data_IF_477202539995
#
_entry.id   IF_477202539995
#
_cell.length_a   1.000
_cell.length_b   1.000
_cell.length_c   1.000
_cell.angle_alpha   90.00
_cell.angle_beta   90.00
_cell.angle_gamma   90.00
#
_symmetry.space_group_name_H-M   'P 1'
#
loop_
_entity.id
_entity.type
_entity.pdbx_description
1 polymer ?
#
# COMPACT_ATOMS: atom_id res chain seq x y z
N UNK A 1 -36.55 -26.93 -43.60
CA UNK A 1 -36.90 -25.85 -44.66
C UNK A 1 -38.34 -25.45 -44.63
N UNK A 2 -38.14 -24.21 -43.93
CA UNK A 2 -39.32 -23.34 -44.47
C UNK A 2 -39.37 -21.93 -43.92
N UNK A 3 -38.95 -20.89 -44.47
CA UNK A 3 -39.24 -19.43 -44.43
C UNK A 3 -39.59 -18.65 -43.16
N UNK A 4 -38.56 -17.21 -43.18
CA UNK A 4 -38.44 -15.74 -43.57
C UNK A 4 -39.54 -14.98 -43.02
N UNK A 5 -39.09 -14.05 -42.90
CA UNK A 5 -39.00 -12.41 -42.69
C UNK A 5 -39.32 -12.13 -41.09
N UNK A 6 -38.83 -11.03 -40.95
CA UNK A 6 -38.06 -9.42 -41.70
C UNK A 6 -37.73 -8.31 -40.90
N UNK A 7 -37.01 -7.59 -41.37
CA UNK A 7 -36.52 -5.75 -40.75
C UNK A 7 -37.37 -5.00 -41.27
N UNK A 8 -37.34 -3.87 -40.82
CA UNK A 8 -36.18 -2.56 -40.75
C UNK A 8 -36.40 -2.11 -39.44
N UNK A 9 -35.98 -0.64 -39.29
CA UNK A 9 -35.19 -0.04 -39.66
C UNK A 9 -34.99 1.79 -39.03
N UNK A 10 -33.91 1.76 -38.68
CA UNK A 10 -33.89 3.62 -38.89
C UNK A 10 -32.51 4.20 -38.39
N UNK A 11 -32.37 5.16 -39.72
CA UNK A 11 -31.07 5.93 -39.91
C UNK A 11 -32.05 7.23 -40.13
N UNK A 12 -31.52 8.70 -39.30
CA UNK A 12 -31.57 10.23 -40.09
C UNK A 12 -30.77 10.65 -39.24
N UNK A 13 -29.80 11.82 -39.06
CA UNK A 13 -29.12 13.02 -40.21
C UNK A 13 -28.15 13.99 -39.33
N UNK A 14 -27.31 14.73 -39.79
CA UNK A 14 -26.28 15.19 -39.55
C UNK A 14 -26.83 16.83 -39.93
N UNK A 15 -26.64 17.73 -39.21
CA UNK A 15 -26.29 19.06 -39.03
C UNK A 15 -26.17 19.95 -38.32
N UNK A 16 -24.98 20.95 -37.90
CA UNK A 16 -23.70 21.49 -38.53
C UNK A 16 -23.66 22.94 -37.72
N UNK A 17 -22.44 23.45 -37.96
CA UNK A 17 -22.21 23.99 -36.95
C UNK A 17 -22.42 25.70 -37.08
N UNK A 18 -22.55 26.67 -36.72
CA UNK A 18 -22.36 28.34 -36.83
C UNK A 18 -21.09 29.05 -35.97
N UNK A 19 -19.98 29.86 -36.62
CA UNK A 19 -19.50 30.48 -35.97
C UNK A 19 -18.86 31.70 -37.41
N UNK A 20 -19.15 32.72 -36.90
CA UNK A 20 -19.29 34.01 -37.95
C UNK A 20 -19.87 34.86 -36.56
N UNK A 21 -18.27 35.83 -35.97
CA UNK A 21 -17.22 37.05 -36.33
C UNK A 21 -17.71 38.36 -36.72
N UNK A 22 -16.87 39.16 -35.88
CA UNK A 22 -16.72 40.82 -36.54
C UNK A 22 -17.20 42.07 -35.50
N UNK A 23 -16.66 42.96 -35.19
CA UNK A 23 -15.69 43.74 -35.44
C UNK A 23 -15.38 45.12 -34.69
N UNK A 24 -14.12 45.29 -34.54
CA UNK A 24 -13.32 46.53 -34.66
C UNK A 24 -13.90 48.06 -34.23
N UNK A 25 -13.03 48.56 -32.97
CA UNK A 25 -12.44 49.96 -33.25
C UNK A 25 -13.13 51.18 -33.00
N UNK A 26 -12.85 52.26 -32.57
CA UNK A 26 -11.85 53.36 -32.41
C UNK A 26 -12.09 54.29 -31.43
N UNK A 27 -11.33 54.58 -30.25
CA UNK A 27 -10.92 55.82 -30.17
C UNK A 27 -11.56 57.24 -30.20
N UNK A 28 -11.51 58.47 -29.53
CA UNK A 28 -11.24 59.52 -29.49
C UNK A 28 -10.88 60.00 -28.14
N UNK A 29 -10.25 61.81 -27.95
CA UNK A 29 -9.30 62.13 -27.49
C UNK A 29 -9.93 63.83 -26.45
N UNK A 30 -9.30 63.70 -25.20
CA UNK A 30 -8.82 64.63 -24.35
C UNK A 30 -10.04 65.84 -24.26
N UNK A 31 -10.24 65.97 -22.65
CA UNK A 31 -10.37 67.73 -22.65
C UNK A 31 -9.58 67.82 -20.75
N UNK A 32 -8.36 68.56 -21.01
CA UNK A 32 -7.98 69.07 -19.29
C UNK A 32 -8.43 70.07 -18.58
N UNK A 33 -8.58 69.62 -17.12
CA UNK A 33 -9.17 71.18 -16.61
C UNK A 33 -8.75 70.73 -15.25
N UNK A 34 -7.40 71.33 -14.86
CA UNK A 34 -6.67 72.31 -13.28
C UNK A 34 -7.10 70.92 -12.52
N UNK A 35 -6.08 70.81 -11.59
CA UNK A 35 -6.08 70.69 -10.17
C UNK A 35 -4.66 71.03 -9.58
N UNK A 36 -4.48 71.65 -8.84
CA UNK A 36 -3.39 72.10 -7.68
C UNK A 36 -2.31 71.38 -7.96
N UNK A 37 -1.20 72.03 -7.69
CA UNK A 37 0.29 71.62 -6.71
C UNK A 37 0.39 71.30 -5.59
N UNK A 38 0.17 69.74 -5.14
CA UNK A 38 0.38 68.93 -3.64
C UNK A 38 2.18 68.51 -4.52
N UNK A 39 3.12 68.84 -3.92
CA UNK A 39 4.41 68.61 -3.83
C UNK A 39 4.55 67.91 -2.92
N UNK A 40 4.58 66.33 -3.56
CA UNK A 40 4.81 64.93 -3.01
C UNK A 40 5.99 64.87 -2.67
N UNK A 41 6.09 64.96 -1.31
CA UNK A 41 7.01 64.86 -0.44
C UNK A 41 7.99 63.55 -0.81
N UNK A 42 8.88 63.22 -0.97
CA UNK A 42 9.95 61.46 -0.65
C UNK A 42 9.47 60.43 -1.23
N UNK A 43 9.42 60.44 -2.59
CA UNK A 43 9.70 58.53 -3.01
C UNK A 43 10.49 57.87 -1.98
N UNK A 44 9.98 57.46 -1.04
CA UNK A 44 10.89 56.51 -0.18
C UNK A 44 10.75 55.20 -1.10
N UNK A 45 12.11 55.40 -1.79
CA UNK A 45 12.37 54.17 -2.52
C UNK A 45 12.15 52.35 -1.64
N UNK A 46 10.61 52.05 -1.94
CA UNK A 46 10.12 51.04 -1.49
C UNK A 46 11.69 49.96 -1.79
N UNK A 47 12.30 49.83 -1.28
CA UNK A 47 13.31 48.30 -0.81
C UNK A 47 12.89 47.34 -1.73
N UNK A 48 13.17 46.65 -3.00
CA UNK A 48 12.66 45.43 -3.56
C UNK A 48 13.11 44.25 -2.32
N UNK A 49 11.88 43.16 -2.94
CA UNK A 49 12.23 42.27 -1.69
C UNK A 49 13.68 41.10 -1.69
N UNK A 50 14.47 41.60 -3.12
CA UNK A 50 15.71 40.92 -2.90
C UNK A 50 16.69 42.03 -1.81
N UNK A 51 16.24 43.34 -1.94
CA UNK A 51 16.84 44.43 -1.01
C UNK A 51 17.14 44.03 0.34
N UNK A 52 15.82 43.23 1.42
CA UNK A 52 15.60 43.42 2.42
C UNK A 52 15.99 42.20 2.57
N UNK A 53 15.89 41.02 1.85
CA UNK A 53 16.70 39.61 1.90
C UNK A 53 17.82 39.56 2.05
N UNK A 54 18.64 40.64 1.52
CA UNK A 54 20.05 40.82 1.81
C UNK A 54 20.46 41.34 2.93
N UNK A 55 19.71 42.78 3.32
CA UNK A 55 19.96 43.18 4.49
C UNK A 55 19.64 41.73 5.44
N UNK A 56 18.56 41.33 5.45
CA UNK A 56 18.76 39.86 6.73
C UNK A 56 19.08 39.16 6.77
N UNK A 57 20.28 38.70 5.33
CA UNK A 57 20.88 37.63 5.02
C UNK A 57 21.59 37.24 6.64
N UNK A 58 22.23 38.10 7.22
CA UNK A 58 23.29 38.11 8.38
C UNK A 58 22.38 37.55 9.80
N UNK A 59 21.00 37.97 9.45
CA UNK A 59 20.05 37.29 10.71
C UNK A 59 19.27 36.29 10.55
N UNK A 60 19.53 35.55 9.50
CA UNK A 60 18.97 33.97 9.34
C UNK A 60 20.45 33.06 9.79
N UNK A 61 20.03 33.02 11.35
CA UNK A 61 20.79 31.87 11.93
C UNK A 61 20.02 31.25 12.44
N UNK A 62 20.40 29.44 12.79
CA UNK A 62 20.09 28.19 13.00
C UNK A 62 19.18 28.57 14.07
N UNK A 63 19.25 29.52 15.08
CA UNK A 63 17.85 29.42 15.81
C UNK A 63 16.65 29.89 15.59
N UNK A 64 16.36 30.03 14.59
CA UNK A 64 15.11 30.65 13.73
C UNK A 64 14.80 29.28 12.95
N UNK A 65 15.65 28.45 13.15
CA UNK A 65 15.49 27.19 12.45
C UNK A 65 14.17 26.77 14.03
N UNK A 66 13.17 26.16 13.59
CA UNK A 66 12.23 25.37 14.38
C UNK A 66 13.02 24.39 15.17
N UNK A 67 12.92 24.61 16.42
CA UNK A 67 13.25 23.45 17.19
C UNK A 67 12.75 21.76 17.09
N UNK A 68 13.62 20.81 16.74
CA UNK A 68 13.40 19.77 15.98
C UNK A 68 13.00 18.55 17.22
N UNK A 69 11.26 19.36 17.83
CA UNK A 69 10.40 18.48 18.67
C UNK A 69 9.89 17.36 17.84
N UNK A 70 10.54 16.00 17.75
CA UNK A 70 10.05 14.82 17.16
C UNK A 70 11.13 14.91 16.26
N UNK A 71 11.97 13.51 15.66
CA UNK A 71 12.28 12.99 15.15
C UNK A 71 11.92 12.41 13.71
N UNK A 72 11.79 13.68 12.42
CA UNK A 72 10.40 13.06 11.66
C UNK A 72 11.86 12.04 10.87
N UNK A 73 10.92 11.28 10.51
CA UNK A 73 11.07 10.08 9.68
C UNK A 73 11.84 10.35 8.04
N UNK A 74 12.86 10.45 8.21
CA UNK A 74 14.11 10.51 7.44
C UNK A 74 13.68 11.82 6.53
N UNK A 75 14.19 12.99 6.49
CA UNK A 75 14.41 14.04 5.49
C UNK A 75 15.20 13.78 4.04
N UNK A 76 14.44 14.04 3.27
CA UNK A 76 15.01 14.59 1.74
C UNK A 76 16.05 15.34 1.89
N UNK A 77 16.70 15.85 3.07
CA UNK A 77 17.74 16.46 3.59
C UNK A 77 19.10 15.80 4.18
N UNK A 78 18.94 14.16 4.86
CA UNK A 78 20.04 13.67 5.66
C UNK A 78 20.80 13.26 4.20
N UNK A 79 21.88 13.27 4.65
CA UNK A 79 22.97 13.05 3.82
C UNK A 79 22.67 11.49 3.78
N UNK A 80 22.63 11.28 2.57
CA UNK A 80 22.49 9.49 2.05
C UNK A 80 23.37 9.29 2.41
N UNK A 81 23.69 7.80 2.86
CA UNK A 81 24.58 7.00 3.50
C UNK A 81 25.33 6.04 2.68
N UNK A 82 26.78 6.22 2.75
CA UNK A 82 27.15 5.32 2.06
C UNK A 82 26.96 3.98 1.58
N UNK A 83 27.17 3.73 0.59
CA UNK A 83 26.09 2.74 -0.24
C UNK A 83 27.05 1.47 0.94
N UNK A 84 26.53 0.18 1.74
CA UNK A 84 27.09 -0.80 1.97
C UNK A 84 27.04 -1.80 0.74
N UNK A 85 28.14 -3.07 0.70
CA UNK A 85 28.23 -3.88 0.22
C UNK A 85 27.10 -4.71 0.12
N UNK A 86 26.19 -5.08 -1.12
CA UNK A 86 25.27 -5.72 -1.42
C UNK A 86 24.98 -6.60 -0.20
N UNK A 87 25.64 -7.75 0.25
CA UNK A 87 25.56 -9.05 1.06
C UNK A 87 25.36 -8.31 2.54
N UNK A 88 25.55 -7.30 2.74
CA UNK A 88 25.99 -6.59 3.86
C UNK A 88 24.24 -6.14 4.09
N UNK A 89 24.05 -5.29 2.88
CA UNK A 89 22.73 -4.20 2.87
C UNK A 89 21.57 -5.50 3.00
N UNK A 90 21.38 -6.46 2.50
CA UNK A 90 20.51 -7.65 2.12
C UNK A 90 20.50 -7.85 3.52
N UNK A 91 21.49 -9.11 4.34
CA UNK A 91 21.57 -9.11 5.63
C UNK A 91 20.70 -8.27 6.35
N UNK A 92 21.16 -7.23 6.85
CA UNK A 92 20.59 -5.82 7.85
C UNK A 92 19.46 -5.73 7.62
N UNK A 93 18.79 -6.01 6.25
CA UNK A 93 17.20 -5.64 5.68
C UNK A 93 16.49 -6.87 6.09
N UNK A 94 17.18 -8.04 5.62
CA UNK A 94 16.39 -8.88 6.29
C UNK A 94 15.97 -9.24 8.06
N UNK A 95 17.36 -8.79 8.53
CA UNK A 95 17.29 -9.23 10.10
C UNK A 95 16.62 -8.25 10.93
N UNK A 96 16.31 -6.88 10.19
CA UNK A 96 15.04 -5.91 10.47
C UNK A 96 13.78 -6.10 10.15
N UNK A 97 13.69 -6.78 8.96
CA UNK A 97 12.10 -7.43 8.93
C UNK A 97 11.91 -8.58 9.82
N UNK A 98 12.71 -9.36 10.42
CA UNK A 98 13.10 -10.94 10.85
C UNK A 98 12.32 -10.40 12.58
N UNK A 99 12.83 -9.60 12.93
CA UNK A 99 13.13 -8.76 14.16
C UNK A 99 12.02 -8.04 14.54
N UNK A 100 11.13 -7.74 13.58
CA UNK A 100 9.95 -6.99 13.97
C UNK A 100 8.83 -7.64 14.19
N UNK A 101 8.07 -7.81 15.15
CA UNK A 101 6.56 -8.40 15.61
C UNK A 101 5.73 -7.62 14.44
N UNK A 102 5.76 -6.87 14.16
CA UNK A 102 4.93 -6.01 13.57
C UNK A 102 5.00 -6.64 12.23
N UNK A 103 6.17 -7.13 11.56
CA UNK A 103 6.03 -8.05 10.38
C UNK A 103 5.77 -9.44 10.38
N UNK A 104 5.98 -9.87 11.32
CA UNK A 104 5.82 -11.00 11.98
C UNK A 104 4.36 -11.48 12.90
N UNK A 105 4.91 -12.07 13.53
CA UNK A 105 3.60 -12.34 14.77
C UNK A 105 3.28 -10.81 15.88
N UNK A 106 2.15 -10.17 15.35
CA UNK A 106 1.98 -9.17 16.76
C UNK A 106 0.66 -9.31 17.47
N UNK A 107 0.33 -8.75 17.95
CA UNK A 107 -0.64 -8.87 19.10
C UNK A 107 -2.17 -9.97 18.68
N UNK A 108 -2.76 -9.39 17.48
CA UNK A 108 -3.56 -10.39 17.39
C UNK A 108 -3.45 -11.31 16.85
N UNK A 109 -2.00 -11.69 16.10
CA UNK A 109 -2.02 -12.97 15.68
C UNK A 109 -1.47 -13.65 16.80
N UNK A 110 -0.89 -13.60 18.02
CA UNK A 110 -0.68 -14.06 19.34
C UNK A 110 -1.91 -14.64 19.77
N UNK A 111 -2.76 -13.74 19.85
CA UNK A 111 -4.13 -14.28 20.31
C UNK A 111 -4.53 -15.27 19.51
N UNK A 112 -4.61 -15.01 17.95
CA UNK A 112 -5.47 -16.33 16.70
C UNK A 112 -4.35 -17.92 17.02
N UNK A 113 -3.50 -17.34 17.15
CA UNK A 113 -2.02 -19.02 17.16
C UNK A 113 -2.36 -19.60 18.71
N UNK A 114 -2.80 -18.71 19.53
CA UNK A 114 -3.22 -18.84 20.97
C UNK A 114 -5.01 -19.71 21.27
N UNK A 115 -5.33 -19.63 20.19
CA UNK A 115 -6.71 -20.00 20.47
C UNK A 115 -7.84 -19.33 20.91
N UNK A 116 -7.56 -17.88 21.53
CA UNK A 116 -8.20 -17.59 22.18
C UNK A 116 -9.15 -16.05 21.56
N UNK A 117 -8.88 -16.55 19.59
CA UNK A 117 -9.85 -15.56 19.23
C UNK A 117 -11.57 -16.59 18.65
N UNK A 118 -12.45 -16.21 19.33
CA UNK A 118 -13.60 -16.84 18.77
C UNK A 118 -13.80 -16.81 17.44
N UNK A 119 -14.76 -17.52 17.13
CA UNK A 119 -14.96 -18.04 15.32
C UNK A 119 -16.07 -17.07 14.90
N UNK A 120 -17.15 -15.85 15.58
CA UNK A 120 -17.16 -14.69 15.15
C UNK A 120 -15.72 -13.89 14.55
N UNK A 121 -15.10 -13.48 15.49
CA UNK A 121 -13.81 -12.69 15.46
C UNK A 121 -12.70 -13.56 14.76
N UNK A 122 -13.21 -14.62 14.50
CA UNK A 122 -11.75 -15.23 13.19
C UNK A 122 -13.07 -15.01 11.67
N UNK A 123 -13.91 -15.02 11.66
CA UNK A 123 -14.64 -14.58 10.76
C UNK A 123 -14.14 -13.18 10.27
N UNK A 124 -14.30 -12.09 11.16
CA UNK A 124 -14.16 -10.82 10.91
C UNK A 124 -12.71 -10.84 10.33
N UNK A 125 -11.92 -11.30 10.88
CA UNK A 125 -10.52 -11.59 10.56
C UNK A 125 -10.84 -11.74 9.46
N UNK A 126 -11.26 -13.24 8.82
CA UNK A 126 -10.96 -13.31 7.49
C UNK A 126 -11.80 -12.67 6.47
N UNK A 127 -12.29 -11.98 6.88
CA UNK A 127 -13.00 -11.03 6.43
C UNK A 127 -12.25 -9.38 5.38
N UNK A 128 -11.80 -8.91 6.40
CA UNK A 128 -10.53 -7.61 6.33
C UNK A 128 -9.21 -8.63 5.47
N UNK A 129 -8.78 -9.96 5.89
CA UNK A 129 -7.70 -10.29 5.26
C UNK A 129 -8.01 -10.56 3.91
N UNK A 130 -9.39 -10.41 3.21
CA UNK A 130 -9.86 -11.21 1.85
C UNK A 130 -9.68 -9.86 0.93
N UNK A 131 -9.93 -8.35 2.29
CA UNK A 131 -10.03 -7.01 1.29
C UNK A 131 -8.26 -7.15 0.92
N UNK A 132 -7.27 -7.30 1.28
CA UNK A 132 -5.94 -7.67 1.01
C UNK A 132 -5.62 -8.63 0.00
N UNK A 133 -5.86 -10.26 0.60
CA UNK A 133 -5.70 -10.74 -0.58
C UNK A 133 -6.24 -10.55 -2.03
N UNK A 134 -7.49 -9.68 -2.39
CA UNK A 134 -7.53 -9.40 -3.78
C UNK A 134 -6.97 -8.57 -4.50
N UNK A 135 -6.04 -7.33 -3.69
CA UNK A 135 -5.38 -6.47 -4.45
C UNK A 135 -3.79 -6.86 -4.19
N UNK A 136 -3.60 -8.30 -3.04
CA UNK A 136 -1.92 -9.03 -4.11
C UNK A 136 -1.73 -8.86 -5.50
N UNK A 137 -2.81 -9.55 -6.24
CA UNK A 137 -1.95 -10.11 -7.28
C UNK A 137 -1.89 -8.68 -8.11
N UNK A 138 -2.84 -7.80 -8.24
CA UNK A 138 -2.02 -6.44 -8.81
C UNK A 138 -1.11 -5.74 -7.85
N UNK A 139 -0.70 -6.11 -6.99
CA UNK A 139 0.69 -5.46 -6.26
C UNK A 139 1.48 -6.04 -7.26
N UNK A 140 1.50 -7.33 -6.98
CA UNK A 140 2.64 -8.05 -7.76
C UNK A 140 2.26 -7.62 -9.49
N UNK A 141 1.72 -7.77 -10.38
CA UNK A 141 1.44 -7.19 -11.15
C UNK A 141 1.98 -5.78 -11.69
N UNK A 142 1.75 -5.18 -10.56
CA UNK A 142 2.53 -3.37 -11.27
C UNK A 142 3.88 -3.83 -10.81
N UNK A 143 4.45 -4.35 -9.71
CA UNK A 143 5.71 -4.53 -9.65
C UNK A 143 6.57 -5.27 -10.68
N UNK A 144 5.93 -6.12 -11.43
CA UNK A 144 6.06 -6.84 -12.90
C UNK A 144 6.29 -5.38 -14.01
N UNK A 145 5.39 -4.98 -13.88
CA UNK A 145 5.16 -3.90 -15.13
C UNK A 145 6.41 -2.94 -14.65
N UNK A 146 6.34 -2.26 -13.66
CA UNK A 146 7.52 -1.14 -13.43
C UNK A 146 9.21 -1.28 -13.62
N UNK A 147 9.10 -3.22 -13.79
CA UNK A 147 10.40 -3.51 -13.56
C UNK A 147 10.86 -3.22 -15.82
N UNK A 148 10.15 -2.31 -16.24
CA UNK A 148 10.42 -2.44 -17.51
C UNK A 148 11.44 -2.97 -18.59
N UNK A 149 12.73 -1.66 -18.02
CA UNK A 149 13.93 -2.55 -18.47
C UNK A 149 14.68 -3.61 -17.59
N UNK A 150 14.14 -3.97 -16.71
CA UNK A 150 14.86 -5.52 -15.98
C UNK A 150 14.33 -6.56 -16.10
N UNK A 151 14.60 -6.95 -17.26
CA UNK A 151 14.59 -8.66 -17.69
C UNK A 151 13.89 -9.43 -16.91
N UNK A 152 15.13 -9.74 -16.45
CA UNK A 152 15.42 -10.68 -14.90
C UNK A 152 14.41 -10.57 -13.90
N UNK A 153 13.82 -9.04 -13.01
CA UNK A 153 12.89 -8.92 -12.31
C UNK A 153 11.88 -9.31 -12.98
N UNK A 154 11.31 -8.94 -14.22
CA UNK A 154 9.86 -9.24 -15.22
C UNK A 154 9.97 -10.74 -15.10
N UNK A 155 10.90 -11.94 -15.04
CA UNK A 155 10.74 -13.15 -15.26
C UNK A 155 10.18 -13.80 -14.17
N UNK A 156 11.10 -13.24 -12.78
CA UNK A 156 10.81 -13.29 -11.28
C UNK A 156 9.20 -12.92 -11.25
N UNK A 157 9.00 -11.96 -11.33
CA UNK A 157 7.61 -11.54 -10.80
C UNK A 157 6.30 -11.85 -11.82
N UNK A 158 6.94 -12.45 -13.07
CA UNK A 158 5.80 -12.93 -13.46
C UNK A 158 5.55 -14.27 -13.33
N UNK A 159 6.45 -15.12 -12.88
CA UNK A 159 6.38 -16.21 -12.05
C UNK A 159 5.32 -16.12 -10.99
N UNK A 160 6.29 -15.51 -10.42
CA UNK A 160 5.30 -14.88 -8.69
C UNK A 160 3.68 -14.46 -8.78
N UNK A 161 2.94 -13.58 -10.41
CA UNK A 161 2.26 -13.47 -10.52
C UNK A 161 1.48 -14.63 -11.00
N UNK A 162 1.76 -15.29 -11.48
CA UNK A 162 1.28 -16.48 -12.46
C UNK A 162 0.57 -17.51 -11.37
N UNK A 163 1.55 -17.52 -10.24
CA UNK A 163 1.45 -18.10 -8.48
C UNK A 163 0.07 -17.52 -8.11
N UNK A 164 -0.44 -16.07 -8.53
CA UNK A 164 -0.90 -15.29 -7.16
C UNK A 164 -2.88 -15.98 -8.39
N UNK A 165 -2.50 -15.54 -9.08
CA UNK A 165 -3.31 -15.98 -10.29
C UNK A 165 -4.17 -17.37 -10.23
N UNK A 166 -3.22 -18.47 -9.65
CA UNK A 166 -3.84 -20.27 -9.42
C UNK A 166 -3.32 -20.80 -10.50
N UNK A 167 -1.95 -20.34 -11.19
CA UNK A 167 -1.05 -20.74 -12.41
C UNK A 167 -1.97 -20.85 -13.42
N UNK A 168 -2.99 -19.61 -13.59
CA UNK A 168 -4.15 -18.96 -14.73
C UNK A 168 -5.24 -20.33 -14.45
N UNK A 169 -5.27 -21.03 -13.13
CA UNK A 169 -6.22 -21.68 -12.64
C UNK A 169 -7.55 -20.99 -12.02
N UNK A 170 -8.35 -19.97 -12.48
CA UNK A 170 -9.23 -19.38 -11.78
C UNK A 170 -9.89 -19.51 -10.34
N UNK A 171 -10.17 -21.21 -10.20
CA UNK A 171 -10.06 -21.43 -9.01
C UNK A 171 -9.13 -22.68 -7.62
N UNK A 172 -8.18 -21.56 -8.08
CA UNK A 172 -6.80 -21.17 -7.19
C UNK A 172 -6.11 -20.16 -7.05
N UNK A 173 -6.66 -18.84 -7.83
CA UNK A 173 -6.28 -17.60 -7.54
C UNK A 173 -6.21 -16.98 -5.86
N UNK A 174 -5.33 -16.84 -5.63
CA UNK A 174 -4.87 -16.33 -3.88
C UNK A 174 -6.46 -14.98 -3.36
N UNK A 175 -7.10 -14.29 -3.94
CA UNK A 175 -8.28 -14.34 -3.22
C UNK A 175 -9.64 -15.27 -2.98
N UNK A 176 -9.30 -16.72 -4.29
CA UNK A 176 -10.50 -17.77 -4.29
C UNK A 176 -9.81 -18.33 -3.01
N UNK A 177 -8.72 -18.67 -2.58
CA UNK A 177 -8.09 -19.95 -1.62
C UNK A 177 -8.96 -19.05 -0.30
N UNK A 178 -8.76 -17.74 -0.46
CA UNK A 178 -9.08 -17.25 0.78
C UNK A 178 -10.61 -16.83 1.23
N UNK A 179 -11.38 -17.36 0.18
CA UNK A 179 -12.75 -17.33 0.00
C UNK A 179 -13.38 -18.65 0.39
N UNK A 180 -12.41 -19.69 0.13
CA UNK A 180 -12.39 -20.98 0.37
C UNK A 180 -12.40 -21.43 2.16
N UNK A 181 -11.75 -21.53 2.38
CA UNK A 181 -11.18 -20.86 3.98
C UNK A 181 -12.24 -19.83 4.63
N UNK A 182 -12.85 -18.72 4.71
CA UNK A 182 -14.12 -17.93 4.78
C UNK A 182 -15.06 -19.19 4.47
N UNK A 183 -16.01 -19.70 3.75
CA UNK A 183 -16.71 -20.36 3.23
C UNK A 183 -16.89 -21.00 4.11
N UNK A 184 -15.86 -22.01 4.82
CA UNK A 184 -15.15 -23.59 5.54
C UNK A 184 -15.80 -22.55 7.05
N UNK A 185 -15.69 -21.33 7.62
CA UNK A 185 -15.60 -20.99 8.37
C UNK A 185 -17.14 -20.45 8.64
N UNK A 186 -17.98 -20.64 7.29
CA UNK A 186 -19.39 -20.11 7.74
C UNK A 186 -19.72 -18.41 7.24
N UNK A 187 -18.71 -18.05 6.45
CA UNK A 187 -18.92 -16.50 5.88
C UNK A 187 -19.17 -16.66 4.40
N UNK A 188 -20.56 -16.25 3.85
CA UNK A 188 -20.37 -16.07 2.68
C UNK A 188 -19.85 -15.36 1.63
N UNK A 189 -19.52 -15.99 0.19
CA UNK A 189 -18.95 -15.25 -0.87
C UNK A 189 -19.40 -13.61 -0.99
N UNK A 190 -20.90 -13.35 -0.49
CA UNK A 190 -21.71 -11.65 -0.30
C UNK A 190 -21.14 -11.24 0.60
N UNK A 191 -20.82 -11.89 1.75
CA UNK A 191 -20.13 -11.28 3.31
C UNK A 191 -19.06 -10.35 2.86
N UNK A 192 -18.06 -11.57 2.23
CA UNK A 192 -16.69 -11.62 2.07
C UNK A 192 -16.68 -9.80 0.53
N UNK A 193 -17.07 -10.16 0.14
CA UNK A 193 -17.37 -9.34 -1.24
C UNK A 193 -17.98 -7.73 -0.63
N UNK A 194 -18.92 -7.92 0.16
CA UNK A 194 -19.05 -6.52 0.66
C UNK A 194 -18.69 -6.34 2.30
N UNK A 195 -17.72 -6.60 2.70
CA UNK A 195 -16.87 -6.10 3.64
C UNK A 195 -16.94 -4.90 3.90
N UNK A 196 -17.16 -4.01 4.93
CA UNK A 196 -16.61 -2.92 5.11
C UNK A 196 -14.80 -2.70 5.62
N UNK A 197 -14.38 -1.93 5.06
CA UNK A 197 -12.64 -2.42 5.46
C UNK A 197 -12.57 -1.59 7.05
N UNK A 198 -12.28 -2.24 7.97
CA UNK A 198 -11.84 -1.46 8.80
C UNK A 198 -11.04 -0.35 8.42
N UNK A 199 -10.76 0.91 9.38
CA UNK A 199 -9.79 2.16 9.13
C UNK A 199 -8.55 1.56 8.62
N UNK A 200 -7.83 0.94 9.67
CA UNK A 200 -6.81 0.21 9.72
C UNK A 200 -6.48 -0.88 8.62
N UNK A 201 -7.26 -1.68 8.46
CA UNK A 201 -7.27 -2.32 6.75
C UNK A 201 -7.08 -1.13 5.48
N UNK A 202 -8.39 -0.19 5.58
CA UNK A 202 -7.97 0.41 4.52
C UNK A 202 -6.66 1.30 4.18
N UNK A 203 -6.03 1.78 5.53
CA UNK A 203 -5.13 2.58 5.37
C UNK A 203 -3.85 1.56 4.82
N UNK A 204 -4.01 -0.18 5.04
CA UNK A 204 -2.83 -0.39 4.89
C UNK A 204 -2.74 -0.98 3.52
N UNK A 205 -4.37 -1.32 2.51
CA UNK A 205 -4.38 -1.64 1.41
C UNK A 205 -4.09 -0.45 0.64
N UNK A 206 -3.76 0.96 0.91
CA UNK A 206 -4.36 1.94 0.45
C UNK A 206 -2.76 2.44 0.24
N UNK A 207 -2.46 2.10 1.00
CA UNK A 207 -0.54 1.79 1.52
C UNK A 207 0.28 0.86 -0.04
N UNK A 208 -0.01 0.24 0.28
CA UNK A 208 0.57 -1.16 -0.42
C UNK A 208 0.04 -0.87 -2.28
N UNK A 209 -1.03 -0.51 -2.38
CA UNK A 209 -1.13 0.49 -3.62
C UNK A 209 -0.50 1.40 -4.36
N UNK A 210 -0.03 2.64 -3.16
CA UNK A 210 0.51 3.74 -3.41
C UNK A 210 2.16 3.35 -3.31
N UNK A 211 2.52 2.15 -2.49
CA UNK A 211 3.39 2.03 -2.57
C UNK A 211 4.34 1.51 -4.33
N UNK A 212 3.35 0.70 -4.66
CA UNK A 212 3.66 0.33 -6.48
C UNK A 212 2.99 1.14 -7.47
N UNK A 213 2.80 1.69 -7.06
CA UNK A 213 2.13 2.87 -8.17
C UNK A 213 3.07 4.36 -8.81
N UNK A 214 3.46 4.33 -7.25
CA UNK A 214 4.30 5.67 -7.09
C UNK A 214 5.71 5.73 -6.77
N UNK A 215 6.30 4.29 -6.15
CA UNK A 215 8.00 4.34 -5.65
C UNK A 215 8.57 3.59 -7.01
N UNK A 216 9.89 3.46 -6.80
CA UNK A 216 10.48 2.41 -7.98
C UNK A 216 10.14 1.08 -7.34
N UNK A 217 10.21 0.67 -8.59
CA UNK A 217 10.04 -0.80 -8.69
C UNK A 217 10.82 -1.54 -7.71
N UNK A 218 12.40 -1.24 -7.17
CA UNK A 218 13.13 -1.74 -6.05
C UNK A 218 12.21 -1.57 -4.98
N UNK A 219 11.75 -0.70 -4.56
CA UNK A 219 11.20 -0.62 -3.67
C UNK A 219 9.64 -1.14 -3.50
N UNK A 220 8.89 -1.13 -4.33
CA UNK A 220 7.88 -2.20 -4.29
C UNK A 220 7.96 -3.58 -4.29
N UNK A 221 9.86 -3.83 -4.60
CA UNK A 221 9.65 -5.70 -4.42
C UNK A 221 9.83 -5.69 -3.16
N UNK A 222 11.09 -4.77 -2.76
CA UNK A 222 11.61 -5.21 -1.56
C UNK A 222 10.48 -4.93 -0.09
N UNK A 223 9.54 -4.44 -0.49
CA UNK A 223 8.25 -3.69 0.60
C UNK A 223 6.67 -4.33 0.51
N UNK A 224 6.56 -5.13 -1.39
CA UNK A 224 5.43 -5.60 -1.69
C UNK A 224 5.12 -7.05 -1.77
N UNK A 225 6.72 -7.72 -1.68
CA UNK A 225 7.08 -8.46 -1.67
C UNK A 225 7.74 -9.46 -0.79
N UNK A 226 8.94 -9.35 -0.91
CA UNK A 226 10.30 -9.33 -0.64
C UNK A 226 10.07 -9.50 1.34
N UNK A 227 9.65 -8.10 2.20
CA UNK A 227 9.16 -8.21 3.38
C UNK A 227 7.82 -8.51 3.92
N UNK A 228 7.05 -8.69 3.54
CA UNK A 228 5.94 -9.61 2.88
C UNK A 228 6.57 -11.64 3.27
N UNK A 229 6.38 -11.58 2.28
CA UNK A 229 6.81 -13.07 2.06
C UNK A 229 7.95 -13.79 3.24
N UNK A 230 9.08 -13.33 3.37
CA UNK A 230 9.95 -13.99 4.07
C UNK A 230 9.45 -13.89 5.56
N UNK A 231 8.48 -13.59 5.98
CA UNK A 231 7.63 -13.71 7.49
C UNK A 231 6.45 -14.42 7.72
N UNK A 232 5.87 -14.93 6.48
CA UNK A 232 4.85 -15.64 5.71
C UNK A 232 4.56 -16.85 6.51
N UNK A 233 5.65 -17.88 5.91
CA UNK A 233 5.90 -19.15 6.23
C UNK A 233 5.80 -19.95 7.25
N UNK A 234 6.16 -18.85 8.31
CA UNK A 234 6.43 -19.41 9.99
C UNK A 234 5.26 -19.05 10.45
N UNK A 235 4.35 -17.97 10.47
CA UNK A 235 3.23 -17.58 10.51
C UNK A 235 1.97 -18.63 10.44
N UNK A 236 1.98 -18.73 9.32
CA UNK A 236 1.01 -19.60 8.01
C UNK A 236 1.17 -21.20 8.92
N UNK A 237 2.08 -21.66 8.79
CA UNK A 237 2.18 -22.80 9.64
C UNK A 237 1.54 -23.57 10.75
N UNK A 238 1.75 -21.79 11.65
CA UNK A 238 1.11 -21.63 13.03
C UNK A 238 0.02 -21.42 12.87
N UNK A 239 -0.64 -20.42 12.24
CA UNK A 239 -2.28 -20.16 11.87
C UNK A 239 -3.11 -21.38 11.24
N UNK A 240 -2.71 -22.14 10.54
CA UNK A 240 -3.06 -23.52 10.09
C UNK A 240 -3.71 -24.28 11.05
N UNK A 241 -2.58 -24.67 11.83
CA UNK A 241 -2.69 -25.35 12.88
C UNK A 241 -4.05 -25.07 13.80
N UNK A 242 -3.36 -23.78 14.20
CA UNK A 242 -4.46 -22.94 15.35
C UNK A 242 -5.91 -23.57 14.85
N UNK A 243 -6.42 -23.34 13.52
CA UNK A 243 -7.65 -23.24 13.44
C UNK A 243 -8.05 -24.32 12.56
N UNK A 244 -7.28 -25.30 12.45
CA UNK A 244 -7.41 -26.72 11.90
C UNK A 244 -8.20 -27.16 13.75
N UNK A 245 -7.11 -27.16 14.41
CA UNK A 245 -7.26 -28.13 16.02
C UNK A 245 -8.88 -27.27 16.67
N UNK A 246 -8.98 -25.74 16.41
CA UNK A 246 -10.22 -25.09 17.04
C UNK A 246 -11.15 -25.16 16.02
N UNK A 247 -11.40 -25.12 15.04
CA UNK A 247 -12.55 -25.48 14.44
C UNK A 247 -13.19 -26.60 13.51
N UNK A 248 -11.82 -27.60 13.60
CA UNK A 248 -11.86 -28.98 12.71
C UNK A 248 -11.65 -28.26 10.94
N UNK A 249 -10.70 -27.40 10.63
CA UNK A 249 -10.45 -27.70 9.05
C UNK A 249 -9.65 -28.44 8.86
N UNK A 250 -10.39 -28.93 7.71
CA UNK A 250 -9.42 -29.79 6.42
C UNK A 250 -8.51 -29.13 5.71
N UNK A 251 -7.76 -30.03 5.33
CA UNK A 251 -6.73 -29.77 4.46
C UNK A 251 -7.01 -28.98 3.09
N UNK A 252 -8.21 -29.19 2.91
CA UNK A 252 -8.70 -28.23 1.27
C UNK A 252 -9.05 -26.42 2.19
N UNK A 253 -10.21 -26.69 2.94
CA UNK A 253 -10.11 -25.49 3.57
C UNK A 253 -8.85 -24.88 4.22
N UNK A 254 -7.75 -25.44 4.26
CA UNK A 254 -6.42 -25.05 4.45
C UNK A 254 -5.75 -23.79 3.48
N UNK A 255 -5.98 -24.99 1.93
CA UNK A 255 -4.91 -24.43 1.11
C UNK A 255 -4.26 -23.25 0.89
N UNK A 256 -4.95 -22.06 0.98
CA UNK A 256 -4.51 -20.96 1.41
C UNK A 256 -3.49 -20.69 2.17
N UNK A 257 -2.91 -20.99 3.59
CA UNK A 257 -1.44 -21.29 4.18
C UNK A 257 -0.75 -22.75 3.86
N UNK A 258 -1.12 -23.60 2.95
CA UNK A 258 0.13 -24.61 2.47
C UNK A 258 0.51 -24.20 1.45
N UNK A 259 0.35 -23.41 0.98
CA UNK A 259 0.49 -23.05 -0.70
C UNK A 259 2.14 -21.95 -0.37
N UNK A 260 1.31 -21.37 0.49
CA UNK A 260 2.86 -19.91 1.02
C UNK A 260 3.53 -20.34 1.98
N UNK A 261 3.28 -21.68 2.86
CA UNK A 261 4.10 -22.11 3.56
C UNK A 261 5.09 -23.07 3.29
N UNK A 262 5.27 -23.95 1.82
CA UNK A 262 5.72 -24.58 1.01
C UNK A 262 5.10 -25.85 2.02
N UNK A 263 4.33 -26.59 0.90
CA UNK A 263 3.38 -28.03 1.17
C UNK A 263 4.25 -28.79 -0.27
N UNK A 264 5.39 -29.73 -0.20
CA UNK A 264 5.96 -30.88 -0.61
C UNK A 264 5.18 -31.44 -1.64
N UNK A 265 3.36 -31.87 -1.25
CA UNK A 265 2.28 -32.67 -1.19
C UNK A 265 1.55 -31.81 -2.98
N UNK A 266 2.24 -30.36 -3.33
CA UNK A 266 1.62 -30.05 -4.47
C UNK A 266 2.24 -30.36 -5.59
N UNK A 267 1.47 -31.00 -7.07
CA UNK A 267 2.27 -31.34 -7.87
C UNK A 267 3.06 -30.20 -8.73
N UNK A 268 3.15 -28.91 -8.10
CA UNK A 268 3.37 -27.29 -9.23
C UNK A 268 4.59 -26.73 -7.31
N UNK A 269 4.70 -27.81 -6.31
CA UNK A 269 5.16 -26.91 -5.58
C UNK A 269 6.68 -25.96 -5.62
N UNK A 270 6.25 -24.12 -5.99
CA UNK A 270 7.52 -23.10 -6.34
C UNK A 270 8.44 -23.07 -5.01
N UNK A 271 8.04 -24.11 -4.07
CA UNK A 271 8.50 -23.96 -2.46
C UNK A 271 7.53 -22.91 -1.46
N UNK A 272 7.01 -22.36 -1.87
CA UNK A 272 6.30 -21.39 -1.31
C UNK A 272 6.73 -20.27 -1.22
N UNK A 273 6.79 -19.18 -0.09
CA UNK A 273 7.01 -17.71 0.15
C UNK A 273 8.37 -17.69 0.62
N UNK A 274 9.58 -18.84 1.16
CA UNK A 274 10.08 -19.20 1.51
C UNK A 274 11.12 -18.87 -0.17
N UNK A 275 10.79 -19.42 -0.74
CA UNK A 275 11.42 -19.06 -2.20
C UNK A 275 11.68 -17.92 -2.88
N UNK A 276 10.15 -17.48 -3.13
CA UNK A 276 9.82 -16.13 -3.25
C UNK A 276 10.50 -14.93 -2.64
N UNK A 277 10.78 -14.95 -1.07
CA UNK A 277 11.91 -13.80 -0.78
C UNK A 277 13.60 -14.24 -0.76
N UNK A 278 13.38 -15.56 -1.30
CA UNK A 278 15.21 -15.14 -1.94
C UNK A 278 15.81 -14.81 -2.69
N UNK A 279 14.78 -14.96 -4.01
CA UNK A 279 14.52 -14.44 -5.15
C UNK A 279 14.60 -13.21 -5.32
N UNK A 280 13.64 -12.42 -4.27
CA UNK A 280 13.77 -11.54 -4.40
C UNK A 280 14.98 -10.61 -4.09
N UNK A 281 15.52 -11.05 -2.61
CA UNK A 281 16.93 -10.57 -2.06
C UNK A 281 17.49 -10.63 -3.07
N UNK A 282 18.07 -12.20 -3.99
CA UNK A 282 18.90 -11.88 -4.92
C UNK A 282 18.73 -10.34 -5.96
N UNK A 283 17.59 -9.89 -6.17
CA UNK A 283 17.48 -9.06 -6.85
C UNK A 283 17.61 -7.40 -5.89
N UNK A 284 17.22 -7.99 -4.98
CA UNK A 284 18.23 -6.61 -4.07
C UNK A 284 19.52 -6.83 -3.74
N UNK A 285 20.12 -7.38 -3.90
CA UNK A 285 22.04 -7.86 -4.08
C UNK A 285 22.33 -7.43 -5.00
N UNK A 286 21.24 -7.52 -6.20
CA UNK A 286 21.83 -7.26 -7.55
C UNK A 286 21.90 -5.44 -7.76
N UNK A 287 20.45 -5.50 -7.55
CA UNK A 287 20.22 -3.62 -7.76
C UNK A 287 19.95 -2.47 -6.76
N UNK A 288 20.01 -2.68 -5.60
CA UNK A 288 19.97 -2.03 -4.29
C UNK A 288 22.00 -1.75 -4.32
N UNK A 289 22.38 -0.73 -5.00
CA UNK A 289 24.27 -0.91 -5.25
C UNK A 289 24.34 0.52 -4.67
N UNK A 290 24.02 1.49 -4.52
CA UNK A 290 23.70 2.30 -4.50
C UNK A 290 23.24 3.26 -3.23
N UNK A 291 23.94 4.09 -2.36
CA UNK A 291 23.40 4.45 -0.97
C UNK A 291 22.11 5.05 -1.20
N UNK A 292 22.24 5.86 -1.85
CA UNK A 292 20.38 6.54 -2.16
C UNK A 292 19.50 5.23 -2.43
N UNK A 293 19.05 4.19 -3.29
CA UNK A 293 18.62 3.13 -3.61
C UNK A 293 18.35 2.27 -2.63
N UNK A 294 19.77 2.27 -1.47
CA UNK A 294 19.45 1.60 -0.11
C UNK A 294 18.82 2.00 1.18
N UNK A 295 18.83 3.82 0.78
CA UNK A 295 18.34 4.22 1.60
C UNK A 295 16.53 4.19 1.57
N UNK A 296 16.06 4.34 0.20
CA UNK A 296 15.24 4.04 -0.31
C UNK A 296 14.42 2.82 -0.10
N UNK A 297 14.90 1.96 -0.41
CA UNK A 297 14.52 0.71 0.04
C UNK A 297 14.08 -0.15 1.42
N UNK A 298 15.14 0.80 1.97
CA UNK A 298 14.98 0.37 3.65
C UNK A 298 13.38 1.14 3.99
N UNK A 299 13.77 2.80 4.04
CA UNK A 299 12.35 3.31 4.06
C UNK A 299 10.67 2.49 3.32
N UNK A 300 10.74 2.22 2.33
CA UNK A 300 9.49 1.44 1.75
C UNK A 300 9.33 0.32 2.29
N UNK A 301 10.55 -0.30 3.26
CA UNK A 301 10.30 -2.17 4.19
C UNK A 301 9.75 -1.66 5.40
N UNK A 302 10.63 -0.49 6.02
CA UNK A 302 10.06 0.31 7.41
C UNK A 302 8.37 0.38 7.53
N UNK A 303 7.67 1.58 5.95
CA UNK A 303 6.58 1.82 6.34
C UNK A 303 6.03 0.65 5.97
N UNK A 304 6.39 -0.33 5.38
CA UNK A 304 5.52 -1.71 4.91
C UNK A 304 5.39 -2.03 6.20
N UNK A 305 6.54 -2.48 7.38
CA UNK A 305 6.35 -2.36 8.40
C UNK A 305 5.36 -1.92 9.35
N UNK A 306 5.21 -0.75 9.76
CA UNK A 306 4.46 0.39 10.01
C UNK A 306 2.90 -0.05 9.40
N UNK A 307 2.53 -0.48 8.48
CA UNK A 307 1.61 0.22 8.13
C UNK A 307 0.98 -1.58 7.98
N UNK A 308 1.93 -2.56 8.29
CA UNK A 308 1.06 -3.60 8.86
C UNK A 308 1.51 -3.61 10.36
N UNK A 309 1.65 -3.10 10.94
CA UNK A 309 2.20 -2.63 12.63
C UNK A 309 0.16 -1.92 12.43
N UNK A 310 -0.36 -1.17 11.79
CA UNK A 310 -1.17 -0.65 12.19
C UNK A 310 -2.71 -1.57 11.77
N UNK A 311 -2.11 -2.06 10.68
CA UNK A 311 -3.86 -3.40 10.16
C UNK A 311 -3.42 -4.25 11.72
N UNK A 312 -2.53 -5.09 12.05
CA UNK A 312 -2.41 -6.16 12.98
C UNK A 312 -3.24 -5.16 14.59
N UNK A 313 -3.04 -4.13 14.67
CA UNK A 313 -3.61 -3.37 16.25
C UNK A 313 -5.15 -3.27 15.21
N UNK A 314 -5.44 -2.39 14.46
CA UNK A 314 -6.80 -2.76 14.01
C UNK A 314 -7.64 -3.79 14.15
N UNK A 315 -7.02 -4.78 13.60
CA UNK A 315 -7.62 -6.19 13.86
C UNK A 315 -7.82 -6.64 15.51
N UNK A 316 -6.59 -6.30 16.31
CA UNK A 316 -6.49 -6.62 17.70
C UNK A 316 -7.86 -5.57 18.62
N UNK A 317 -7.66 -4.16 18.14
CA UNK A 317 -8.95 -3.65 18.60
C UNK A 317 -10.33 -4.00 18.43
N UNK A 318 -10.59 -4.13 17.13
CA UNK A 318 -11.83 -4.17 17.02
C UNK A 318 -12.36 -6.35 17.07
N UNK A 319 -11.85 -6.89 17.35
CA UNK A 319 -11.89 -8.28 17.27
C UNK A 319 -11.93 -8.63 18.94
N UNK A 320 -10.73 -7.86 19.42
CA UNK A 320 -10.18 -8.41 20.72
C UNK A 320 -10.97 -7.43 21.96
N UNK A 321 -10.28 -6.18 21.75
CA UNK A 321 -10.72 -5.14 22.67
C UNK A 321 -12.19 -4.53 22.71
N UNK A 322 -12.84 -4.67 22.15
CA UNK A 322 -14.05 -3.96 21.48
C UNK A 322 -14.82 -5.34 22.12
N UNK A 323 -14.73 -6.22 22.03
CA UNK A 323 -15.51 -7.35 22.60
C UNK A 323 -15.04 -7.75 24.29
N UNK A 324 -14.19 -6.92 25.00
CA UNK A 324 -13.57 -7.33 25.87
C UNK A 324 -14.34 -6.62 27.09
N UNK A 325 -15.78 -6.80 28.42
CA UNK A 325 -16.11 -6.41 29.27
C UNK A 325 -15.76 -5.16 29.68
N UNK A 326 -14.60 -4.80 29.47
CA UNK A 326 -14.29 -3.52 30.77
C UNK A 326 -14.12 -2.37 29.51
N UNK A 327 -14.30 -2.62 28.04
CA UNK A 327 -14.70 -1.76 27.07
C UNK A 327 -15.49 -0.72 27.57
N UNK A 328 -16.71 -1.57 27.46
CA UNK A 328 -18.02 -0.68 27.74
C UNK A 328 -17.73 0.38 29.24
N UNK A 329 -16.94 0.11 29.79
CA UNK A 329 -16.73 1.02 31.14
C UNK A 329 -15.96 2.07 30.64
N UNK A 330 -15.15 1.92 29.65
CA UNK A 330 -14.31 2.89 29.30
C UNK A 330 -14.81 4.03 28.26
N UNK A 331 -15.58 3.48 27.60
CA UNK A 331 -16.66 4.58 26.46
C UNK A 331 -18.11 4.96 27.49
N UNK A 332 -18.40 4.49 28.21
CA UNK A 332 -19.20 5.38 29.09
C UNK A 332 -18.85 6.57 29.40
N UNK A 333 -17.61 6.40 29.78
CA UNK A 333 -17.28 7.95 30.47
C UNK A 333 -17.03 9.04 29.64
N UNK A 334 -17.27 9.04 28.39
CA UNK A 334 -16.78 10.13 26.96
C UNK A 334 -17.90 10.73 26.23
N UNK A 335 -19.04 9.88 26.63
CA UNK A 335 -20.42 10.80 26.43
C UNK A 335 -21.54 11.52 27.28
N UNK A 336 -20.42 11.82 28.48
CA UNK A 336 -20.84 12.65 29.97
C UNK A 336 -19.99 14.24 29.82
N UNK A 337 -18.94 15.00 28.86
CA UNK A 337 -18.89 16.08 29.26
C UNK A 337 -18.71 16.77 27.79
#
# INVERSE_FOLDING_TARGET
MTRRAGSPGRTHRLAGPRQIAGRHRQASDRARAGSTSMTLEAHQERETVRQVRDRHEDKLHHELDHAPIGTPTTRLTDPVPAALPPEQFVKELTDEVMNSAAANIGPFYERLIAQQVPLEGVREWVKQWYIDARIFPSVIAQICANATYFYDARQFMGANLAEELGEFNPAREHPVTVRKLGNALGVSDEEMEFTEPYPETLVYVEYRQHLVRDYHWLEGLAAGSFAIELTIPNRFRQIARALSAQFDLDDEALEVFRIHAGDERLENDYGGDDQHAEEAANLLRKYAVTGDLQHRVRLAVWRSIQARRMYQWGLYREIILKRHPAWETINAGSSGT
#
